data_IF_641411541123
#
_entry.id   IF_641411541123
#
_cell.length_a   1.000
_cell.length_b   1.000
_cell.length_c   1.000
_cell.angle_alpha   90.00
_cell.angle_beta   90.00
_cell.angle_gamma   90.00
#
_symmetry.space_group_name_H-M   'P 1'
#
loop_
_entity.id
_entity.type
_entity.pdbx_description
1 polymer ?
#
# COMPACT_ATOMS: atom_id res chain seq x y z
N UNK A 1 -16.00 -11.85 11.53
CA UNK A 1 -14.95 -11.25 12.02
C UNK A 1 -14.52 -10.54 11.12
N UNK A 2 -14.69 -9.00 11.30
CA UNK A 2 -14.37 -8.39 9.79
C UNK A 2 -12.68 -7.76 9.80
N UNK A 3 -12.01 -8.06 8.80
CA UNK A 3 -10.78 -7.37 9.16
C UNK A 3 -10.37 -5.90 9.66
N UNK A 4 -9.31 -5.63 10.25
CA UNK A 4 -9.08 -4.02 10.39
C UNK A 4 -9.00 -3.25 9.17
N UNK A 5 -8.68 -3.69 8.11
CA UNK A 5 -8.76 -2.02 7.05
C UNK A 5 -10.64 -3.05 6.45
N UNK A 6 -11.36 -3.33 7.05
CA UNK A 6 -12.42 -3.15 5.96
C UNK A 6 -12.95 -2.10 6.38
N UNK A 7 -13.63 -1.68 5.45
CA UNK A 7 -13.94 -0.27 5.47
C UNK A 7 -13.22 1.05 5.25
N UNK A 8 -11.86 0.85 5.36
CA UNK A 8 -10.60 1.92 5.17
C UNK A 8 -10.54 1.91 3.61
N UNK A 9 -9.90 2.99 3.26
CA UNK A 9 -9.05 3.29 1.92
C UNK A 9 -7.66 2.30 1.93
N UNK A 10 -6.96 2.11 1.11
CA UNK A 10 -5.73 0.92 1.13
C UNK A 10 -5.14 1.22 -0.36
N UNK A 11 -3.84 1.49 -0.56
CA UNK A 11 -3.06 0.61 -1.36
C UNK A 11 -3.76 -0.95 -2.45
N UNK A 12 -3.44 -0.72 -3.69
CA UNK A 12 -3.81 -1.58 -4.67
C UNK A 12 -2.89 -3.29 -4.56
N UNK A 13 -3.01 -4.13 -4.16
CA UNK A 13 -2.28 -5.25 -3.83
C UNK A 13 -3.46 -6.58 -3.75
N UNK A 14 -2.56 -7.57 -3.82
CA UNK A 14 -3.05 -8.78 -3.60
C UNK A 14 -1.88 -10.43 -3.00
N UNK A 15 -1.85 -11.31 -3.18
CA UNK A 15 -1.29 -12.19 -3.13
C UNK A 15 -0.52 -12.71 -4.04
N UNK A 16 0.36 -13.41 -3.78
CA UNK A 16 1.34 -13.54 -4.87
C UNK A 16 1.42 -15.20 -5.30
N UNK A 17 0.94 -15.18 -6.28
CA UNK A 17 0.42 -16.45 -7.58
C UNK A 17 1.58 -17.35 -7.32
N UNK A 18 1.80 -18.73 -7.44
CA UNK A 18 2.51 -19.80 -8.13
C UNK A 18 3.59 -19.79 -9.09
N UNK A 19 4.65 -19.36 -9.36
CA UNK A 19 5.75 -19.01 -10.01
C UNK A 19 5.63 -17.43 -10.70
N UNK A 20 5.26 -17.01 -9.28
CA UNK A 20 5.51 -15.41 -9.83
C UNK A 20 6.52 -14.57 -8.81
N UNK A 21 7.57 -13.81 -9.67
CA UNK A 21 8.32 -13.05 -8.81
C UNK A 21 7.28 -12.06 -7.86
N UNK A 22 7.94 -11.63 -7.55
CA UNK A 22 7.46 -10.31 -6.80
C UNK A 22 6.70 -9.34 -7.57
N UNK A 23 7.99 -8.65 -8.20
CA UNK A 23 7.06 -7.49 -9.26
C UNK A 23 6.38 -7.98 -10.49
N UNK A 24 6.35 -9.24 -10.70
CA UNK A 24 5.44 -10.04 -11.86
C UNK A 24 3.51 -10.06 -11.39
N UNK A 25 4.05 -10.17 -10.23
CA UNK A 25 2.71 -10.02 -8.95
C UNK A 25 1.89 -8.93 -8.72
N UNK A 26 2.88 -7.92 -8.26
CA UNK A 26 2.56 -6.64 -8.18
C UNK A 26 1.80 -6.01 -9.58
N UNK A 27 2.46 -6.03 -10.40
CA UNK A 27 2.24 -5.61 -11.55
C UNK A 27 0.80 -6.50 -12.51
N UNK A 28 0.65 -7.81 -12.12
CA UNK A 28 -0.59 -8.30 -11.93
C UNK A 28 -1.65 -7.31 -11.61
N UNK A 29 -1.56 -7.61 -10.39
CA UNK A 29 -2.60 -7.48 -9.68
C UNK A 29 -3.00 -5.38 -10.00
N UNK A 30 -2.01 -4.66 -10.11
CA UNK A 30 -1.87 -3.12 -10.82
C UNK A 30 -3.28 -3.72 -12.37
N UNK A 31 -2.72 -4.39 -13.01
CA UNK A 31 -3.49 -5.04 -14.48
C UNK A 31 -4.54 -4.73 -14.35
N UNK A 32 -5.15 -5.98 -12.96
CA UNK A 32 -6.27 -6.63 -12.87
C UNK A 32 -7.56 -5.56 -11.85
N UNK A 33 -6.83 -4.84 -11.13
CA UNK A 33 -7.69 -3.86 -10.49
C UNK A 33 -7.75 -2.59 -10.96
N UNK A 34 -6.98 -1.96 -11.46
CA UNK A 34 -6.91 -0.90 -12.37
C UNK A 34 -6.79 -0.94 -13.95
N UNK A 35 -6.91 -1.93 -14.73
CA UNK A 35 -6.76 -1.59 -16.46
C UNK A 35 -5.72 -0.94 -16.54
N UNK A 36 -4.97 -0.31 -15.43
CA UNK A 36 -3.39 0.79 -16.26
C UNK A 36 -2.36 -0.18 -16.45
N UNK A 37 -2.07 0.00 -18.11
CA UNK A 37 -1.00 -0.56 -19.01
C UNK A 37 0.46 -0.44 -18.25
N UNK A 38 1.32 -1.74 -17.96
CA UNK A 38 2.86 -2.12 -17.53
C UNK A 38 3.41 -0.54 -18.30
N UNK A 39 2.93 0.26 -19.64
CA UNK A 39 3.88 0.75 -20.00
C UNK A 39 3.33 2.50 -19.52
N UNK A 40 3.01 2.83 -18.62
CA UNK A 40 2.28 4.02 -18.33
C UNK A 40 1.96 4.52 -17.20
N UNK A 41 3.46 3.58 -16.31
CA UNK A 41 3.90 4.06 -15.17
C UNK A 41 4.91 3.24 -14.75
N UNK A 42 6.03 4.07 -13.89
CA UNK A 42 7.11 3.27 -13.59
C UNK A 42 6.69 3.24 -12.28
N UNK A 43 7.85 1.56 -11.83
CA UNK A 43 7.22 1.46 -10.67
C UNK A 43 8.94 1.07 -9.50
N UNK A 44 9.01 0.95 -8.89
CA UNK A 44 9.76 0.81 -8.03
C UNK A 44 9.78 0.20 -6.27
N UNK A 45 10.58 -0.93 -6.09
CA UNK A 45 10.66 -1.46 -5.18
C UNK A 45 11.10 -0.40 -4.36
N UNK A 46 10.01 -0.34 -2.79
CA UNK A 46 10.35 0.49 -1.46
C UNK A 46 10.66 0.27 -0.84
N UNK A 47 10.72 -1.45 -0.53
CA UNK A 47 10.91 -2.53 0.53
C UNK A 47 9.80 -3.37 1.25
N UNK A 48 9.78 -3.50 2.47
CA UNK A 48 8.42 -4.19 2.84
C UNK A 48 8.38 -4.20 4.91
N UNK A 49 7.00 -4.65 4.90
CA UNK A 49 6.72 -4.08 5.88
C UNK A 49 6.49 -5.52 6.76
N UNK A 50 6.40 -5.10 7.89
CA UNK A 50 6.54 -6.23 8.74
C UNK A 50 5.18 -5.97 10.13
N UNK A 51 4.27 -6.79 10.75
CA UNK A 51 3.38 -6.96 11.16
C UNK A 51 3.65 -7.65 12.48
N UNK A 52 3.35 -6.84 13.57
CA UNK A 52 3.65 -7.63 15.30
C UNK A 52 2.60 -7.23 15.93
N UNK A 53 1.66 -7.99 16.46
CA UNK A 53 0.18 -7.63 17.05
C UNK A 53 0.73 -8.96 18.33
N UNK A 54 0.30 -7.70 19.55
CA UNK A 54 0.37 -8.24 20.56
C UNK A 54 1.68 -9.16 21.07
N UNK A 55 2.63 -8.70 20.12
CA UNK A 55 4.19 -8.90 20.38
C UNK A 55 4.48 -10.31 19.12
N UNK A 56 3.55 -10.61 19.00
CA UNK A 56 4.04 -11.66 17.98
C UNK A 56 4.13 -11.01 16.45
N UNK A 57 5.53 -11.65 15.55
CA UNK A 57 5.28 -11.52 13.89
C UNK A 57 4.17 -11.94 13.68
N UNK A 58 3.44 -11.50 13.07
CA UNK A 58 2.49 -12.24 12.11
C UNK A 58 2.55 -11.85 10.48
N UNK A 59 4.00 -11.86 10.08
CA UNK A 59 4.48 -11.74 8.61
C UNK A 59 4.38 -10.45 8.28
N UNK A 60 4.07 -10.21 7.14
CA UNK A 60 4.45 -8.37 6.55
C UNK A 60 3.63 -8.77 5.15
N UNK A 61 4.37 -7.60 4.00
CA UNK A 61 4.16 -7.64 2.80
C UNK A 61 5.10 -6.52 2.12
N UNK A 62 5.72 -6.70 1.03
CA UNK A 62 6.49 -6.60 0.00
C UNK A 62 5.65 -5.01 -0.33
N UNK A 63 6.75 -4.07 -0.47
CA UNK A 63 6.07 -2.72 -1.01
C UNK A 63 6.75 -2.24 -2.22
N UNK A 64 5.44 -1.57 -3.10
CA UNK A 64 6.22 -0.86 -4.43
C UNK A 64 5.23 0.05 -4.64
N UNK A 65 6.41 1.37 -5.31
CA UNK A 65 5.75 2.43 -5.62
C UNK A 65 5.49 2.59 -7.17
N UNK A 66 4.23 2.64 -7.82
CA UNK A 66 3.54 2.85 -9.12
C UNK A 66 3.56 4.67 -8.80
N UNK A 67 4.68 5.15 -9.94
CA UNK A 67 4.19 6.39 -10.39
C UNK A 67 3.51 6.49 -11.85
N UNK A 68 2.40 7.41 -11.95
CA UNK A 68 1.82 7.72 -13.16
C UNK A 68 2.44 8.93 -13.23
N UNK A 69 2.17 9.30 -15.04
CA UNK A 69 2.46 10.48 -15.57
C UNK A 69 1.48 11.44 -14.44
N UNK A 70 1.93 13.49 -14.76
CA UNK A 70 1.33 13.89 -14.12
C UNK A 70 0.09 14.46 -14.45
N UNK A 71 0.12 14.32 -16.29
CA UNK A 71 -1.11 14.21 -16.87
C UNK A 71 -2.02 12.98 -17.32
N UNK A 72 -1.31 12.08 -16.73
CA UNK A 72 -2.44 10.49 -16.90
C UNK A 72 -3.87 10.59 -16.69
N UNK A 73 -4.68 10.75 -17.58
CA UNK A 73 -6.44 10.78 -17.63
C UNK A 73 -6.44 9.51 -17.12
N UNK A 74 -7.10 9.17 -15.51
CA UNK A 74 -8.10 7.90 -15.01
C UNK A 74 -9.54 8.07 -14.51
N UNK A 75 -10.42 7.98 -15.09
CA UNK A 75 -11.38 8.68 -14.87
C UNK A 75 -11.56 7.78 -12.94
N UNK A 76 -12.26 8.07 -12.84
CA UNK A 76 -12.65 7.80 -11.25
C UNK A 76 -13.70 8.68 -10.14
N UNK A 77 -14.89 8.17 -9.46
CA UNK A 77 -14.61 6.40 -8.78
C UNK A 77 -14.40 5.29 -9.86
N UNK A 78 -13.98 4.25 -9.64
CA UNK A 78 -14.45 3.06 -10.45
C UNK A 78 -14.95 1.78 -9.83
N UNK A 79 -15.96 1.27 -9.69
CA UNK A 79 -16.51 0.00 -9.31
C UNK A 79 -15.27 -1.37 -10.07
N UNK A 80 -15.22 -2.39 -9.14
CA UNK A 80 -14.23 -3.22 -9.38
C UNK A 80 -14.61 -4.43 -8.54
N UNK A 81 -14.02 -5.44 -8.90
CA UNK A 81 -14.49 -7.00 -7.90
C UNK A 81 -13.96 -6.69 -6.56
N UNK A 82 -12.91 -6.18 -6.82
CA UNK A 82 -12.56 -5.95 -5.34
C UNK A 82 -12.90 -4.38 -4.55
N UNK A 83 -14.35 -4.03 -5.22
CA UNK A 83 -14.26 -2.75 -4.16
C UNK A 83 -14.50 -1.43 -4.83
N UNK A 84 -14.34 -0.10 -4.41
CA UNK A 84 -14.41 0.81 -5.22
C UNK A 84 -13.01 1.86 -5.24
N UNK A 85 -12.84 1.76 -6.27
CA UNK A 85 -10.75 2.64 -6.77
C UNK A 85 -11.59 3.67 -7.28
N UNK A 86 -10.65 4.62 -6.28
CA UNK A 86 -10.63 5.82 -6.51
C UNK A 86 -8.89 7.04 -6.36
N UNK A 87 -8.82 8.02 -7.22
CA UNK A 87 -7.72 8.69 -6.86
C UNK A 87 -8.08 9.63 -5.39
N UNK A 88 -6.95 9.38 -4.51
CA UNK A 88 -7.00 10.29 -3.33
C UNK A 88 -6.08 11.60 -3.24
N UNK A 89 -5.90 12.26 -2.92
CA UNK A 89 -5.20 13.59 -2.44
C UNK A 89 -4.51 12.97 -1.59
N UNK A 90 -2.99 13.22 -1.76
CA UNK A 90 -2.23 12.64 -0.51
C UNK A 90 -2.05 13.99 0.65
N UNK A 91 -2.68 15.13 0.89
CA UNK A 91 -3.01 16.11 1.37
C UNK A 91 -4.18 15.18 2.28
N UNK A 92 -5.04 14.96 1.70
CA UNK A 92 -6.26 14.02 2.27
C UNK A 92 -5.85 12.88 3.57
N UNK A 93 -4.86 12.20 2.33
CA UNK A 93 -4.76 10.83 2.94
C UNK A 93 -3.25 10.88 4.28
N UNK A 94 -2.77 12.02 4.41
CA UNK A 94 -1.71 12.14 5.36
C UNK A 94 -2.44 13.04 6.49
N UNK A 95 -3.82 13.91 6.33
CA UNK A 95 -3.80 14.54 7.33
C UNK A 95 -4.41 13.91 8.44
N UNK A 96 -3.78 14.09 9.61
CA UNK A 96 -4.06 13.20 10.88
C UNK A 96 -5.36 13.13 11.48
N UNK A 97 -6.34 13.75 11.29
CA UNK A 97 -8.24 13.96 11.72
C UNK A 97 -8.54 12.84 10.46
N UNK A 98 -8.30 12.07 9.40
CA UNK A 98 -8.37 11.28 8.60
C UNK A 98 -8.64 10.17 8.98
N UNK A 99 -9.66 9.66 9.36
CA UNK A 99 -9.85 8.08 10.15
C UNK A 99 -9.94 7.22 8.80
N UNK A 100 -10.55 7.67 7.46
CA UNK A 100 -11.00 6.54 6.33
C UNK A 100 -10.03 5.35 5.91
N UNK A 101 -8.42 6.15 6.19
CA UNK A 101 -7.18 5.24 5.63
C UNK A 101 -6.89 4.47 6.46
N UNK A 102 -6.16 3.44 6.10
CA UNK A 102 -5.61 2.35 6.90
C UNK A 102 -4.91 3.13 7.56
N UNK A 103 -4.30 2.73 8.70
CA UNK A 103 -4.21 2.98 9.75
C UNK A 103 -1.87 3.62 9.53
N UNK A 104 -2.08 2.56 9.10
CA UNK A 104 -0.12 2.49 8.31
C UNK A 104 -0.03 3.40 7.28
N UNK A 105 -1.02 3.16 6.18
CA UNK A 105 -0.62 4.26 5.13
C UNK A 105 -0.16 5.67 5.34
N UNK A 106 -0.62 6.28 6.03
CA UNK A 106 0.14 7.60 5.90
C UNK A 106 1.58 7.63 5.97
N UNK A 107 2.25 6.60 7.05
CA UNK A 107 3.57 6.95 7.33
C UNK A 107 4.11 6.62 6.15
N UNK A 108 3.83 5.45 4.91
CA UNK A 108 4.44 4.78 4.36
C UNK A 108 4.69 5.79 2.93
N UNK A 109 3.52 6.66 2.71
CA UNK A 109 3.16 8.03 1.86
C UNK A 109 4.39 8.85 2.05
N UNK A 110 4.20 9.15 3.33
CA UNK A 110 5.50 10.33 3.60
C UNK A 110 6.51 10.10 3.27
N UNK A 111 6.95 8.78 4.12
CA UNK A 111 8.57 8.55 4.28
C UNK A 111 9.28 7.62 3.11
N UNK A 112 8.35 6.65 2.33
CA UNK A 112 8.61 6.18 1.50
C UNK A 112 9.07 6.51 0.04
N UNK A 113 8.56 7.57 -0.63
CA UNK A 113 8.72 7.97 -1.54
C UNK A 113 9.83 8.75 -1.65
N UNK A 114 10.73 9.22 -1.09
CA UNK A 114 11.67 10.17 -0.42
C UNK A 114 12.65 9.53 -0.05
N UNK A 115 13.04 8.36 0.12
CA UNK A 115 13.50 7.80 0.91
C UNK A 115 14.58 6.72 -0.01
N UNK A 116 15.94 6.92 -0.32
CA UNK A 116 17.04 6.70 -1.58
C UNK A 116 16.94 4.91 -1.83
N UNK A 117 16.79 4.46 -0.99
CA UNK A 117 16.67 3.21 -0.73
C UNK A 117 15.62 2.40 -0.15
N UNK A 118 16.10 1.01 -0.33
CA UNK A 118 14.44 -0.08 0.12
C UNK A 118 14.64 0.11 1.85
N UNK A 119 13.45 0.32 2.44
CA UNK A 119 13.19 0.24 3.81
C UNK A 119 12.61 -1.02 4.42
N UNK A 120 12.62 -1.32 5.69
CA UNK A 120 12.08 -1.84 6.33
C UNK A 120 10.92 -1.51 7.06
N UNK A 121 9.57 -1.26 7.16
CA UNK A 121 8.80 -0.65 7.96
C UNK A 121 8.16 -1.77 9.12
N UNK A 122 8.35 -1.33 10.62
CA UNK A 122 8.00 -2.39 11.37
C UNK A 122 6.77 -1.92 12.21
N UNK A 123 5.72 -2.18 12.33
CA UNK A 123 4.78 -1.73 12.82
C UNK A 123 4.45 -2.84 14.24
N UNK A 124 3.94 -2.20 15.11
CA UNK A 124 3.35 -3.12 16.27
C UNK A 124 2.04 -2.66 16.52
N UNK A 125 1.01 -3.34 16.79
CA UNK A 125 -0.12 -3.68 17.17
C UNK A 125 -0.40 -4.04 18.41
N UNK A 126 -1.64 -3.65 19.03
CA UNK A 126 -2.49 -4.21 19.85
C UNK A 126 -3.64 -4.12 19.45
N UNK A 127 -4.13 -5.51 19.35
CA UNK A 127 -5.73 -5.61 18.46
C UNK A 127 -5.68 -4.89 17.00
N UNK A 128 -6.36 -4.24 17.32
CA UNK A 128 -6.39 -3.25 15.88
C UNK A 128 -5.38 -2.14 15.88
N UNK A 129 -4.91 -1.49 17.10
CA UNK A 129 -4.45 -0.43 17.68
C UNK A 129 -3.42 -0.17 17.06
N UNK A 130 -2.91 0.71 16.20
CA UNK A 130 -1.56 1.05 16.02
C UNK A 130 -0.33 1.63 17.22
N UNK A 131 0.39 1.09 17.97
CA UNK A 131 0.94 1.24 18.79
C UNK A 131 2.09 2.09 18.42
N UNK A 132 3.08 1.60 17.51
CA UNK A 132 4.41 2.01 17.07
C UNK A 132 4.48 1.47 15.78
N UNK A 133 4.99 2.60 14.73
CA UNK A 133 5.63 2.66 13.58
C UNK A 133 6.69 3.41 13.26
N UNK A 134 7.75 2.45 12.58
CA UNK A 134 9.11 2.88 12.39
C UNK A 134 9.58 2.57 10.99
N UNK A 135 11.15 3.10 10.54
CA UNK A 135 11.80 2.30 9.54
C UNK A 135 13.10 2.52 9.50
N UNK A 136 13.72 1.35 8.90
CA UNK A 136 15.14 1.42 8.80
C UNK A 136 15.28 0.97 7.68
N UNK A 137 16.70 1.26 6.74
CA UNK A 137 16.98 0.74 5.86
C UNK A 137 17.61 -0.26 5.69
N UNK A 138 17.21 -1.05 4.73
CA UNK A 138 17.67 -2.67 4.25
C UNK A 138 18.58 -2.45 3.95
#
# INVERSE_FOLDING_TARGET
>A
QKSPWMGSWNGVGGKIEQGETLLESVQREITEETGISLNDYEIRDIGEMKWFVDGENLGGMHLFLANLPDNYVYPTPRTTDEGILDLKKRKWILNPENTGVVNNLPYIIEHAPVFPARIEVSTKYQENTLLHISHQSL
#
